data_IF_822313710538
#
_entry.id   IF_822313710538
#
_cell.length_a   1.000
_cell.length_b   1.000
_cell.length_c   1.000
_cell.angle_alpha   90.00
_cell.angle_beta   90.00
_cell.angle_gamma   90.00
#
_symmetry.space_group_name_H-M   'P 1'
#
loop_
_entity.id
_entity.type
_entity.pdbx_description
1 polymer ?
#
# COMPACT_ATOMS: atom_id res chain seq x y z
N UNK A 1 22.92 -26.35 -36.85
CA UNK A 1 23.12 -25.84 -35.46
C UNK A 1 22.42 -24.16 -35.38
N UNK A 2 21.01 -24.83 -35.20
CA UNK A 2 20.17 -23.58 -34.80
C UNK A 2 20.16 -23.17 -33.46
N UNK A 3 20.41 -22.00 -33.34
CA UNK A 3 20.36 -21.18 -31.80
C UNK A 3 19.02 -21.21 -31.62
N UNK A 4 18.33 -21.58 -30.64
CA UNK A 4 17.73 -21.27 -29.92
C UNK A 4 17.44 -20.04 -29.34
N UNK A 5 17.52 -18.81 -29.76
CA UNK A 5 16.86 -17.99 -28.52
C UNK A 5 15.77 -18.23 -27.69
N UNK A 6 15.88 -17.89 -26.41
CA UNK A 6 14.96 -18.06 -25.36
C UNK A 6 13.94 -16.77 -25.93
N UNK A 7 12.82 -17.18 -26.66
CA UNK A 7 11.55 -16.75 -26.36
C UNK A 7 11.04 -16.26 -25.06
N UNK A 8 10.49 -14.95 -24.81
CA UNK A 8 9.62 -15.17 -23.81
C UNK A 8 10.52 -14.68 -22.15
N UNK A 9 10.52 -14.06 -21.98
CA UNK A 9 10.72 -13.42 -20.94
C UNK A 9 9.42 -13.05 -20.34
N UNK A 10 8.78 -13.30 -19.34
CA UNK A 10 7.31 -13.34 -18.50
C UNK A 10 7.18 -11.79 -18.49
N UNK A 11 6.36 -11.13 -19.20
CA UNK A 11 5.77 -10.16 -19.10
C UNK A 11 4.56 -10.89 -17.75
N UNK A 12 5.03 -10.48 -16.44
CA UNK A 12 4.55 -11.16 -15.28
C UNK A 12 3.71 -9.77 -15.24
N UNK A 13 2.14 -10.03 -15.09
CA UNK A 13 1.40 -9.21 -14.92
C UNK A 13 1.54 -8.28 -13.07
N UNK A 14 2.36 -7.10 -13.44
CA UNK A 14 1.96 -6.26 -12.79
C UNK A 14 1.07 -5.56 -12.59
N UNK A 15 0.09 -5.77 -12.39
CA UNK A 15 -1.41 -5.25 -11.83
C UNK A 15 -0.76 -5.28 -10.20
N UNK A 16 0.06 -3.84 -9.98
CA UNK A 16 0.09 -3.09 -9.12
C UNK A 16 -1.16 -2.53 -9.34
N UNK A 17 -1.84 -2.86 -8.50
CA UNK A 17 -3.13 -1.92 -8.15
C UNK A 17 -2.81 -0.81 -7.48
N UNK A 18 -1.91 0.26 -8.15
CA UNK A 18 -1.91 1.50 -7.72
C UNK A 18 -2.68 2.08 -6.84
N UNK A 19 -1.94 2.58 -5.46
CA UNK A 19 -3.13 3.08 -4.81
C UNK A 19 -3.35 4.52 -5.06
N UNK A 20 -4.26 4.09 -5.91
CA UNK A 20 -5.08 5.21 -6.64
C UNK A 20 -6.07 5.19 -5.52
N UNK A 21 -6.46 6.05 -5.21
CA UNK A 21 -7.61 6.38 -4.72
C UNK A 21 -8.96 6.57 -5.40
N UNK A 22 -9.41 5.55 -5.34
CA UNK A 22 -10.95 5.72 -6.53
C UNK A 22 -11.51 6.89 -6.26
N UNK A 23 -11.59 8.02 -7.42
CA UNK A 23 -12.37 9.27 -7.77
C UNK A 23 -12.08 10.41 -6.08
N UNK A 24 -11.15 10.78 -6.37
CA UNK A 24 -11.36 12.00 -5.48
C UNK A 24 -11.40 12.55 -4.25
N UNK A 25 -11.76 11.68 -3.16
CA UNK A 25 -11.44 12.05 -2.28
C UNK A 25 -10.88 11.78 -1.05
N UNK A 26 -10.31 12.23 -0.31
CA UNK A 26 -9.44 11.69 0.69
C UNK A 26 -10.50 10.41 1.77
N UNK A 27 -9.56 9.48 2.18
CA UNK A 27 -9.59 8.45 2.79
C UNK A 27 -10.94 8.79 4.05
N UNK A 28 -11.73 7.58 4.03
CA UNK A 28 -12.35 7.97 5.56
C UNK A 28 -12.08 7.15 6.75
N UNK A 29 -11.96 7.75 7.91
CA UNK A 29 -12.07 6.35 8.90
C UNK A 29 -13.22 5.10 8.93
N UNK A 30 -12.60 4.25 9.23
CA UNK A 30 -13.79 2.99 8.94
C UNK A 30 -14.91 3.56 9.83
N UNK A 31 -16.03 2.77 9.75
CA UNK A 31 -17.20 3.98 10.66
C UNK A 31 -17.65 3.13 11.89
N UNK A 32 -18.20 3.50 12.73
CA UNK A 32 -18.73 2.78 14.23
C UNK A 32 -19.81 1.91 13.43
N UNK A 33 -19.26 0.61 14.43
CA UNK A 33 -20.57 -0.06 13.96
C UNK A 33 -21.02 -1.52 15.38
N UNK A 34 -21.94 -1.82 15.03
CA UNK A 34 -22.48 -2.95 16.20
C UNK A 34 -23.46 -2.30 16.80
N UNK A 35 -24.13 -3.30 17.77
CA UNK A 35 -25.36 -3.15 18.43
C UNK A 35 -25.05 -1.96 19.23
N UNK A 36 -24.16 -1.75 19.91
CA UNK A 36 -23.72 -1.05 20.91
C UNK A 36 -23.07 0.06 20.38
N UNK A 37 -22.73 0.19 18.61
CA UNK A 37 -22.15 1.65 18.32
C UNK A 37 -21.20 1.97 18.55
N UNK A 38 -20.20 0.95 19.52
CA UNK A 38 -19.30 1.81 20.54
C UNK A 38 -17.52 1.40 19.39
N UNK A 39 -17.68 0.89 18.29
CA UNK A 39 -16.12 0.38 17.91
C UNK A 39 -15.99 0.70 16.41
N UNK A 40 -14.75 1.13 15.92
CA UNK A 40 -14.63 1.51 14.52
C UNK A 40 -14.02 -0.02 14.24
N UNK A 41 -14.93 -0.79 14.25
CA UNK A 41 -15.04 -2.57 13.83
C UNK A 41 -14.97 -2.88 12.15
N UNK A 42 -13.21 -3.23 11.86
CA UNK A 42 -13.09 -3.74 10.64
C UNK A 42 -13.54 -4.76 10.86
N UNK A 43 -14.44 -5.27 10.06
CA UNK A 43 -14.64 -6.92 9.85
C UNK A 43 -13.84 -7.23 8.67
N UNK A 44 -13.32 -8.37 8.80
CA UNK A 44 -12.47 -9.44 7.43
C UNK A 44 -13.01 -10.52 7.19
N UNK A 45 -13.25 -10.86 6.02
CA UNK A 45 -12.72 -12.23 5.38
C UNK A 45 -11.99 -12.47 5.17
N UNK A 46 -11.39 -14.02 5.08
CA UNK A 46 -10.46 -14.62 3.76
C UNK A 46 -11.64 -14.49 3.05
N UNK A 47 -10.73 -14.54 1.52
CA UNK A 47 -11.46 -14.78 0.01
C UNK A 47 -12.35 -16.41 -0.40
N UNK A 48 -11.16 -17.22 0.68
CA UNK A 48 -11.56 -18.38 0.63
C UNK A 48 -11.07 -19.11 1.81
N UNK A 49 -11.38 -20.95 2.55
CA UNK A 49 -10.45 -21.25 3.49
C UNK A 49 -9.27 -21.70 3.64
N UNK A 50 -8.68 -21.65 1.83
CA UNK A 50 -6.94 -22.45 1.61
C UNK A 50 -6.54 -21.19 2.04
N UNK A 51 -6.59 -19.85 1.51
CA UNK A 51 -6.03 -18.63 2.00
C UNK A 51 -6.17 -18.22 3.01
N UNK A 52 -7.21 -18.61 4.20
CA UNK A 52 -6.79 -18.66 5.36
C UNK A 52 -6.15 -19.48 6.04
N UNK A 53 -5.51 -20.40 5.84
CA UNK A 53 -4.62 -21.23 6.24
C UNK A 53 -3.56 -20.85 5.84
N UNK A 54 -3.12 -19.98 4.75
CA UNK A 54 -1.85 -19.55 4.58
C UNK A 54 -1.10 -18.72 4.81
N UNK A 55 -2.19 -17.81 5.31
CA UNK A 55 -1.70 -16.19 5.62
C UNK A 55 -2.52 -15.76 6.93
N UNK A 56 -3.37 -16.88 7.52
CA UNK A 56 -4.07 -16.42 8.58
C UNK A 56 -3.51 -15.97 9.67
N UNK A 57 -2.20 -16.87 10.30
CA UNK A 57 -1.26 -16.65 11.47
C UNK A 57 -0.73 -15.12 11.06
N UNK A 58 0.06 -14.97 10.07
CA UNK A 58 0.89 -13.80 9.50
C UNK A 58 -0.28 -11.96 10.21
N UNK A 59 -1.64 -12.83 9.23
CA UNK A 59 -2.48 -11.60 9.51
C UNK A 59 -2.50 -11.04 10.91
N UNK A 60 -2.84 -12.15 11.58
CA UNK A 60 -3.26 -12.23 13.56
C UNK A 60 -1.54 -11.54 14.03
N UNK A 61 -0.53 -11.73 13.66
CA UNK A 61 0.53 -11.16 13.96
C UNK A 61 0.60 -9.58 13.61
N UNK A 62 0.38 -9.73 12.47
CA UNK A 62 -0.01 -8.00 12.09
C UNK A 62 -0.82 -7.45 12.96
N UNK A 63 -1.72 -7.60 13.29
CA UNK A 63 -3.06 -7.09 13.78
C UNK A 63 -2.39 -6.84 15.35
N UNK A 64 -1.81 -8.11 16.15
CA UNK A 64 -0.82 -7.79 17.07
C UNK A 64 -0.30 -6.96 17.28
N UNK A 65 0.92 -6.47 16.03
CA UNK A 65 1.77 -5.48 16.25
C UNK A 65 1.08 -3.99 16.25
N UNK A 66 0.15 -3.96 15.75
CA UNK A 66 -0.67 -2.30 15.79
C UNK A 66 -1.71 -2.97 16.88
N UNK A 67 -1.60 -3.65 17.57
CA UNK A 67 -2.30 -3.70 18.46
C UNK A 67 -1.50 -3.70 19.98
N UNK A 68 -0.10 -4.39 20.26
CA UNK A 68 0.86 -3.75 21.41
C UNK A 68 1.32 -2.48 20.86
N UNK A 69 1.84 -1.54 19.78
CA UNK A 69 1.56 -0.62 19.79
C UNK A 69 0.69 0.77 20.54
N UNK A 70 -0.40 0.68 19.79
CA UNK A 70 -1.65 0.84 20.68
C UNK A 70 -1.49 0.84 21.79
N UNK A 71 -1.32 0.33 22.68
CA UNK A 71 -1.57 -0.27 24.45
C UNK A 71 -2.22 -1.12 24.53
N UNK A 72 -2.81 -1.86 23.82
CA UNK A 72 -3.71 -3.07 23.92
C UNK A 72 -4.60 -3.06 23.10
N UNK A 73 -5.93 -3.22 23.62
CA UNK A 73 -7.46 -3.39 22.78
C UNK A 73 -8.05 -2.36 23.20
N UNK A 74 -8.94 -1.96 22.06
CA UNK A 74 -9.83 -0.56 22.21
C UNK A 74 -10.48 -0.17 23.66
N UNK A 75 -10.09 0.73 23.92
CA UNK A 75 -10.79 1.65 25.10
C UNK A 75 -11.16 2.67 25.78
N UNK A 76 -10.95 3.50 27.01
CA UNK A 76 -10.77 4.43 26.62
C UNK A 76 -9.52 4.85 27.55
N UNK A 77 -8.43 3.76 27.87
CA UNK A 77 -6.99 3.59 28.60
C UNK A 77 -6.21 3.64 27.76
N UNK A 78 -6.39 3.29 26.10
CA UNK A 78 -5.51 2.80 25.33
C UNK A 78 -6.19 4.15 23.97
N UNK A 79 -7.17 4.68 24.37
CA UNK A 79 -7.74 6.21 23.77
C UNK A 79 -7.68 5.92 22.13
N UNK A 80 -8.75 4.94 21.85
CA UNK A 80 -8.70 4.43 20.64
C UNK A 80 -9.47 3.49 20.42
N UNK A 81 -10.74 2.97 19.26
CA UNK A 81 -11.47 2.63 19.30
C UNK A 81 -11.63 1.73 18.34
N UNK A 82 -10.79 0.93 17.80
CA UNK A 82 -10.43 0.10 16.75
C UNK A 82 -10.31 -1.03 16.88
N UNK A 83 -10.96 -1.94 16.15
CA UNK A 83 -10.86 -3.32 16.04
C UNK A 83 -11.21 -4.21 15.09
N UNK A 84 -10.77 -5.24 15.21
CA UNK A 84 -10.52 -5.85 13.67
C UNK A 84 -11.75 -7.41 14.38
N UNK A 85 -12.23 -7.84 13.28
CA UNK A 85 -13.05 -9.43 13.47
C UNK A 85 -13.40 -9.38 12.59
N UNK A 86 -13.32 -11.35 12.13
CA UNK A 86 -12.99 -11.88 11.48
C UNK A 86 -15.15 -12.33 11.09
N UNK A 87 -15.78 -12.20 10.04
CA UNK A 87 -16.76 -12.59 10.04
C UNK A 87 -17.63 -13.95 10.14
N UNK A 88 -18.40 -13.94 11.04
CA UNK A 88 -18.81 -14.84 11.74
C UNK A 88 -20.18 -15.48 11.39
N UNK A 89 -21.24 -16.24 11.07
CA UNK A 89 -22.26 -16.93 11.11
C UNK A 89 -22.83 -17.76 11.98
N UNK A 90 -23.55 -17.66 13.13
CA UNK A 90 -23.97 -18.87 13.90
C UNK A 90 -22.40 -19.10 14.64
N UNK A 91 -21.35 -18.32 14.89
CA UNK A 91 -20.06 -18.89 15.43
C UNK A 91 -18.98 -18.83 14.34
N UNK A 92 -19.76 -19.20 13.36
CA UNK A 92 -18.55 -20.28 12.00
C UNK A 92 -18.46 -18.53 11.44
N UNK A 93 -16.54 -19.02 11.12
CA UNK A 93 -16.13 -18.00 10.46
C UNK A 93 -16.60 -18.30 8.58
N UNK A 94 -16.73 -17.32 8.22
CA UNK A 94 -17.57 -16.69 6.88
C UNK A 94 -16.34 -16.28 5.65
N UNK A 95 -16.32 -16.96 4.60
CA UNK A 95 -15.51 -16.37 3.57
C UNK A 95 -16.06 -15.38 2.60
N UNK A 96 -15.38 -14.33 2.11
CA UNK A 96 -15.78 -13.59 1.38
C UNK A 96 -16.74 -13.86 0.36
N UNK A 97 -16.36 -14.84 -0.47
CA UNK A 97 -16.85 -15.41 -1.32
C UNK A 97 -17.11 -17.06 -1.77
N UNK A 98 -18.46 -17.26 -2.14
CA UNK A 98 -18.67 -18.63 -2.10
C UNK A 98 -17.92 -19.48 -2.95
N UNK A 99 -17.85 -18.44 -4.34
CA UNK A 99 -17.01 -19.29 -5.67
C UNK A 99 -16.21 -18.31 -5.88
N UNK A 100 -14.81 -18.35 -6.14
CA UNK A 100 -13.72 -17.19 -6.20
C UNK A 100 -12.57 -17.72 -7.37
N UNK A 101 -12.51 -16.80 -7.80
CA UNK A 101 -11.70 -17.19 -9.79
C UNK A 101 -10.09 -16.27 -8.90
N UNK A 102 -9.58 -17.05 -8.82
CA UNK A 102 -7.84 -16.61 -8.57
C UNK A 102 -7.35 -16.07 -10.15
N UNK A 103 -7.72 -16.26 -10.96
CA UNK A 103 -6.76 -15.95 -12.20
C UNK A 103 -7.39 -14.45 -12.64
N UNK A 104 -8.94 -14.00 -11.99
CA UNK A 104 -9.57 -12.79 -11.98
C UNK A 104 -9.22 -11.81 -10.67
N UNK A 105 -8.64 -12.18 -9.64
CA UNK A 105 -8.88 -12.05 -8.19
C UNK A 105 -10.23 -11.34 -7.90
N UNK A 106 -11.73 -12.02 -8.53
CA UNK A 106 -13.14 -12.09 -8.07
C UNK A 106 -13.97 -13.41 -7.37
N UNK A 107 -15.00 -13.04 -7.58
CA UNK A 107 -15.65 -14.08 -7.32
C UNK A 107 -17.40 -13.92 -7.43
N UNK A 108 -18.10 -14.81 -6.79
CA UNK A 108 -19.18 -14.88 -6.49
C UNK A 108 -19.74 -14.76 -4.75
N UNK A 109 -20.09 -13.37 -4.39
CA UNK A 109 -19.81 -13.31 -2.93
C UNK A 109 -20.96 -13.56 -2.04
N UNK A 110 -20.25 -14.08 -1.09
CA UNK A 110 -21.20 -14.90 -0.06
C UNK A 110 -21.78 -13.35 0.68
N UNK A 111 -23.36 -13.49 0.38
CA UNK A 111 -24.21 -12.21 0.45
C UNK A 111 -24.29 -12.39 2.22
N UNK A 112 -24.17 -13.34 3.27
CA UNK A 112 -23.48 -13.28 4.62
C UNK A 112 -22.62 -12.28 5.08
N UNK A 113 -21.67 -11.50 4.19
CA UNK A 113 -20.95 -10.61 4.64
C UNK A 113 -21.82 -9.03 3.69
N UNK A 114 -21.46 -8.24 4.50
CA UNK A 114 -22.08 -7.17 3.64
C UNK A 114 -20.81 -6.21 3.29
N UNK A 115 -21.30 -5.72 2.01
CA UNK A 115 -20.30 -5.17 1.12
C UNK A 115 -18.99 -3.91 1.75
N UNK A 116 -19.18 -3.91 2.88
CA UNK A 116 -18.03 -3.05 3.42
C UNK A 116 -17.34 -3.88 4.53
N UNK A 117 -16.80 -5.67 3.98
CA UNK A 117 -16.21 -6.39 4.48
C UNK A 117 -14.68 -6.23 4.23
N UNK A 118 -13.95 -5.98 4.50
CA UNK A 118 -12.41 -6.15 3.92
C UNK A 118 -11.81 -7.59 3.80
N UNK A 119 -12.04 -7.44 2.22
CA UNK A 119 -11.16 -9.11 1.80
C UNK A 119 -10.09 -9.10 1.93
N UNK A 120 -9.31 -10.57 2.28
CA UNK A 120 -8.18 -10.54 2.91
C UNK A 120 -7.93 -11.85 1.62
N UNK A 121 -6.82 -11.32 0.48
CA UNK A 121 -6.80 -12.16 -0.50
C UNK A 121 -5.31 -12.83 -0.28
N UNK A 122 -4.94 -13.83 -0.56
CA UNK A 122 -3.76 -14.41 -0.25
C UNK A 122 -3.08 -14.48 -1.96
N UNK A 123 -1.87 -14.08 -2.45
CA UNK A 123 -1.23 -14.14 -4.07
C UNK A 123 0.22 -15.18 -3.83
N UNK A 124 0.38 -16.12 -4.59
CA UNK A 124 1.04 -16.58 -4.63
C UNK A 124 2.22 -15.65 -5.51
N UNK A 125 3.59 -16.06 -5.13
CA UNK A 125 4.93 -15.53 -5.94
C UNK A 125 4.71 -15.19 -6.99
N UNK A 126 4.04 -15.47 -8.47
CA UNK A 126 4.19 -15.53 -9.24
C UNK A 126 3.09 -14.88 -9.57
N UNK A 127 2.06 -14.41 -8.63
CA UNK A 127 1.10 -13.38 -9.24
C UNK A 127 0.90 -12.33 -8.39
N UNK A 128 1.94 -12.04 -7.42
CA UNK A 128 2.04 -10.72 -6.95
C UNK A 128 3.20 -10.25 -6.97
N UNK A 129 4.28 -11.01 -7.33
CA UNK A 129 6.15 -10.61 -7.88
C UNK A 129 6.66 -9.83 -6.05
N UNK A 130 6.31 -10.50 -5.40
CA UNK A 130 6.37 -10.43 -4.13
C UNK A 130 6.25 -9.40 -3.15
N UNK A 131 4.89 -8.81 -3.78
CA UNK A 131 4.26 -7.09 -3.42
C UNK A 131 2.63 -7.54 -2.59
N UNK A 132 2.78 -7.17 -1.41
CA UNK A 132 1.27 -6.97 -0.97
C UNK A 132 1.01 -5.71 -1.03
N UNK A 133 -0.43 -5.28 -0.88
CA UNK A 133 -1.32 -3.82 -1.12
C UNK A 133 -2.04 -3.96 -0.32
N UNK A 134 -3.11 -2.82 0.08
CA UNK A 134 -4.11 -2.47 0.19
C UNK A 134 -5.46 -1.46 -0.14
N UNK A 135 -6.70 -0.89 -0.50
CA UNK A 135 -7.07 -0.04 -0.25
C UNK A 135 -6.67 0.84 1.02
N UNK A 136 -6.66 2.49 0.75
CA UNK A 136 -6.81 3.46 1.84
C UNK A 136 -7.62 3.76 2.56
N UNK A 137 -8.27 3.36 3.48
CA UNK A 137 -8.98 3.77 4.30
C UNK A 137 -10.36 2.97 4.10
N UNK A 138 -11.65 3.89 4.69
CA UNK A 138 -13.28 2.85 4.16
C UNK A 138 -13.49 3.87 2.87
N UNK A 139 -14.45 3.02 2.24
CA UNK A 139 -14.78 3.65 0.98
C UNK A 139 -16.02 3.51 0.77
N UNK A 140 -17.11 4.58 1.08
CA UNK A 140 -18.34 5.03 1.02
C UNK A 140 -19.38 4.24 -0.19
N UNK A 141 -20.15 3.72 0.00
CA UNK A 141 -21.11 3.15 -1.68
C UNK A 141 -21.37 4.24 -2.55
N UNK A 142 -21.55 5.25 -1.96
CA UNK A 142 -21.55 6.35 -3.08
C UNK A 142 -20.35 7.02 -3.95
N UNK A 143 -19.25 6.28 -3.41
CA UNK A 143 -17.77 6.29 -4.08
C UNK A 143 -17.42 5.67 -4.73
N UNK A 144 -17.82 3.93 -4.28
CA UNK A 144 -17.59 3.08 -5.37
C UNK A 144 -17.81 2.64 -6.67
N UNK A 145 -16.66 2.33 -7.19
CA UNK A 145 -17.30 1.84 -8.75
C UNK A 145 -17.78 0.80 -8.57
N UNK A 146 -18.57 0.29 -10.06
CA UNK A 146 -19.38 -0.50 -10.13
C UNK A 146 -18.86 -2.06 -9.60
N UNK A 147 -17.02 -1.82 -10.26
CA UNK A 147 -16.65 -2.71 -10.16
C UNK A 147 -16.08 -3.63 -8.56
N UNK A 148 -15.62 -1.96 -7.86
CA UNK A 148 -15.55 -2.53 -5.96
C UNK A 148 -16.77 -2.48 -5.70
N UNK A 149 -18.39 -2.50 -5.99
CA UNK A 149 -19.36 -2.70 -5.55
C UNK A 149 -19.79 -4.37 -5.65
N UNK A 150 -18.90 -4.98 -6.83
CA UNK A 150 -18.81 -6.25 -7.03
C UNK A 150 -18.27 -7.32 -5.97
N UNK A 151 -17.68 -6.71 -5.17
CA UNK A 151 -16.94 -7.00 -3.76
C UNK A 151 -15.60 -6.68 -3.43
N UNK A 152 -15.21 -6.34 -4.03
CA UNK A 152 -13.92 -5.78 -3.60
C UNK A 152 -13.38 -4.45 -3.60
N UNK A 153 -14.59 -3.53 -2.93
CA UNK A 153 -14.41 -2.39 -2.44
C UNK A 153 -13.00 -1.91 -1.51
N UNK A 154 -13.05 -3.03 -0.60
CA UNK A 154 -11.84 -2.92 0.60
C UNK A 154 -11.39 -4.38 0.53
N UNK A 155 -10.01 -4.24 0.11
CA UNK A 155 -9.12 -5.36 0.27
C UNK A 155 -7.90 -5.33 0.29
N UNK A 156 -7.36 -6.38 1.00
CA UNK A 156 -5.83 -6.28 1.32
C UNK A 156 -5.34 -8.03 0.71
N UNK A 157 -4.49 -7.37 -0.14
CA UNK A 157 -3.69 -8.60 -0.82
C UNK A 157 -2.40 -8.72 0.01
N UNK A 158 -2.28 -10.10 0.21
CA UNK A 158 -1.04 -10.56 0.84
C UNK A 158 0.04 -11.73 0.27
N UNK A 159 1.32 -11.09 0.03
CA UNK A 159 2.00 -12.49 -0.64
C UNK A 159 2.62 -13.25 0.03
N UNK A 160 3.09 -14.80 -0.49
CA UNK A 160 3.03 -15.79 0.20
C UNK A 160 4.18 -15.61 1.23
N UNK A 161 5.25 -14.99 1.19
CA UNK A 161 6.24 -14.80 1.93
C UNK A 161 6.59 -13.44 2.15
N UNK A 162 5.44 -12.92 2.81
CA UNK A 162 5.29 -11.34 3.17
C UNK A 162 5.34 -11.70 4.40
N UNK A 163 6.36 -10.75 5.50
CA UNK A 163 6.66 -10.69 6.81
C UNK A 163 5.38 -9.78 7.74
N UNK A 164 5.09 -10.55 8.87
CA UNK A 164 4.14 -9.33 9.72
C UNK A 164 3.95 -8.15 9.52
N UNK A 165 5.46 -7.66 9.34
CA UNK A 165 5.53 -5.95 9.68
C UNK A 165 5.33 -5.75 8.19
N UNK A 166 5.28 -6.04 7.23
CA UNK A 166 4.39 -5.89 5.61
C UNK A 166 3.25 -5.67 5.57
N UNK A 167 2.96 -7.05 6.39
CA UNK A 167 0.95 -6.85 6.38
C UNK A 167 0.70 -5.70 7.41
N UNK A 168 1.12 -5.56 8.69
CA UNK A 168 1.21 -4.56 9.30
C UNK A 168 1.15 -2.60 8.85
N UNK A 169 2.16 -2.62 8.10
CA UNK A 169 2.11 -1.56 7.07
C UNK A 169 0.47 -1.83 6.15
N UNK A 170 0.65 -2.45 5.24
CA UNK A 170 -0.52 -2.16 4.48
C UNK A 170 -1.75 -2.66 5.65
N UNK A 171 -1.26 -2.96 6.62
CA UNK A 171 -3.31 -2.16 7.38
C UNK A 171 -3.34 -0.84 8.07
N UNK A 172 -2.16 -0.39 7.98
CA UNK A 172 -2.03 1.12 7.72
C UNK A 172 -2.77 1.53 6.71
N UNK A 173 -2.47 1.00 5.82
CA UNK A 173 -3.37 1.70 4.55
C UNK A 173 -4.87 1.09 4.72
N UNK A 174 -5.50 0.14 4.92
CA UNK A 174 -6.78 -0.23 5.61
C UNK A 174 -7.46 0.79 6.52
N UNK A 175 -6.49 1.27 7.41
CA UNK A 175 -6.84 1.92 8.26
C UNK A 175 -6.78 4.08 7.75
N UNK A 176 -6.26 4.46 6.25
CA UNK A 176 -6.18 5.26 5.78
C UNK A 176 -5.04 6.44 6.23
N UNK A 177 -4.12 5.43 6.76
CA UNK A 177 -2.84 5.84 6.33
C UNK A 177 -2.01 5.61 4.69
N UNK A 178 -1.88 6.97 4.38
CA UNK A 178 -0.59 7.29 3.08
C UNK A 178 0.63 6.58 3.67
N UNK A 179 1.31 6.41 2.21
CA UNK A 179 3.28 6.16 2.68
C UNK A 179 3.53 7.57 2.43
N UNK A 180 4.07 7.84 3.84
CA UNK A 180 4.75 9.25 4.61
C UNK A 180 5.60 9.99 3.60
N UNK A 181 6.41 9.07 2.27
CA UNK A 181 7.14 9.83 1.45
C UNK A 181 6.32 10.19 0.42
N UNK A 182 4.81 10.49 0.66
CA UNK A 182 4.02 11.00 -0.49
C UNK A 182 3.51 11.97 0.44
N UNK A 183 3.97 12.38 0.88
CA UNK A 183 3.62 13.93 1.36
C UNK A 183 3.58 14.99 0.55
N UNK A 184 3.02 16.28 0.66
CA UNK A 184 3.38 17.06 0.08
C UNK A 184 4.42 18.04 0.44
N UNK A 185 4.96 17.91 1.94
CA UNK A 185 5.83 18.58 2.38
C UNK A 185 7.17 18.09 2.38
N UNK A 186 7.15 16.49 1.49
CA UNK A 186 7.96 15.62 2.40
C UNK A 186 9.39 15.96 1.59
N UNK A 187 9.69 17.14 0.59
CA UNK A 187 10.89 17.43 -0.23
C UNK A 187 11.89 18.56 0.83
N UNK A 188 11.02 18.58 1.86
CA UNK A 188 11.76 19.24 3.14
C UNK A 188 12.69 18.46 4.21
N UNK A 189 12.38 17.04 4.26
CA UNK A 189 12.88 15.49 4.90
C UNK A 189 13.61 14.68 4.37
N UNK A 190 13.09 14.81 3.02
CA UNK A 190 13.84 13.61 2.28
C UNK A 190 14.04 14.15 0.80
N UNK A 191 14.80 13.01 -0.17
CA UNK A 191 15.21 13.65 -1.12
C UNK A 191 14.78 12.27 -2.40
N UNK A 192 13.55 12.37 -3.02
CA UNK A 192 13.62 11.25 -4.25
C UNK A 192 14.45 11.41 -5.33
N UNK A 193 14.96 10.59 -6.02
CA UNK A 193 16.23 10.39 -6.87
C UNK A 193 15.20 9.63 -7.71
N UNK A 194 14.32 9.99 -8.95
CA UNK A 194 13.74 8.99 -9.57
C UNK A 194 14.80 8.00 -10.73
N UNK A 195 15.55 8.99 -11.33
CA UNK A 195 16.46 8.48 -12.28
C UNK A 195 17.27 7.30 -11.40
N UNK A 196 17.16 6.63 -9.99
CA UNK A 196 18.16 6.01 -9.50
C UNK A 196 16.48 4.72 -8.80
N UNK A 197 15.58 4.71 -9.52
CA UNK A 197 14.28 3.73 -9.76
C UNK A 197 14.91 2.49 -10.67
N UNK A 198 14.88 1.36 -10.12
CA UNK A 198 15.42 0.29 -11.46
C UNK A 198 14.24 0.03 -12.24
N UNK A 199 14.28 -0.21 -13.73
CA UNK A 199 13.51 -0.09 -14.86
C UNK A 199 12.85 1.42 -15.39
N UNK A 200 13.45 2.48 -14.99
CA UNK A 200 13.73 3.59 -16.10
C UNK A 200 13.49 3.58 -17.33
N UNK A 201 14.66 2.79 -17.89
CA UNK A 201 15.42 2.69 -19.16
C UNK A 201 14.24 1.89 -20.22
N UNK A 202 13.47 0.52 -18.87
CA UNK A 202 12.66 0.33 -19.76
C UNK A 202 10.62 0.89 -19.97
N UNK A 203 10.79 1.38 -18.71
CA UNK A 203 9.58 2.54 -18.92
C UNK A 203 9.65 3.18 -20.04
N UNK A 204 11.07 4.16 -20.22
CA UNK A 204 10.97 4.80 -21.01
C UNK A 204 10.54 4.50 -22.87
N UNK A 205 11.58 3.04 -23.04
CA UNK A 205 10.92 2.47 -24.13
C UNK A 205 9.58 1.94 -24.30
N UNK A 206 9.22 1.22 -22.96
CA UNK A 206 7.73 1.30 -23.18
C UNK A 206 6.67 2.17 -23.25
N UNK A 207 7.33 3.36 -22.76
CA UNK A 207 6.45 4.92 -22.94
C UNK A 207 6.27 5.28 -24.15
N UNK A 208 7.68 5.31 -25.01
CA UNK A 208 8.15 5.15 -26.32
C UNK A 208 7.55 5.40 -27.83
N UNK A 209 7.23 3.26 -27.37
CA UNK A 209 6.14 2.60 -28.11
C UNK A 209 5.39 2.68 -28.22
N UNK A 210 4.54 3.38 -27.37
CA UNK A 210 2.90 4.09 -27.70
C UNK A 210 2.77 4.99 -28.42
N UNK A 211 1.94 4.67 -29.47
CA UNK A 211 1.41 5.89 -30.63
C UNK A 211 0.83 7.13 -30.14
N UNK A 212 0.56 7.53 -29.05
CA UNK A 212 0.08 8.84 -28.28
C UNK A 212 1.15 9.44 -27.70
N UNK A 213 2.44 8.89 -27.68
CA UNK A 213 3.58 9.61 -27.30
C UNK A 213 4.87 9.90 -28.03
N UNK A 214 4.36 9.51 -29.52
CA UNK A 214 5.41 10.05 -31.10
C UNK A 214 5.67 10.83 -30.84
N UNK A 215 5.15 11.92 -30.30
CA UNK A 215 5.66 13.66 -30.30
C UNK A 215 6.60 13.80 -28.77
N UNK A 216 6.66 12.87 -28.11
CA UNK A 216 7.51 13.81 -26.82
C UNK A 216 8.98 12.83 -27.13
N UNK A 217 9.86 13.49 -26.89
CA UNK A 217 10.73 13.38 -26.54
C UNK A 217 11.45 11.84 -25.23
N UNK A 218 13.08 11.95 -25.39
CA UNK A 218 12.83 10.88 -24.62
C UNK A 218 13.20 11.65 -23.14
N UNK A 219 13.52 12.74 -22.94
CA UNK A 219 13.49 13.68 -21.63
C UNK A 219 12.39 13.64 -21.46
N UNK A 220 11.46 14.44 -21.99
CA UNK A 220 10.05 14.59 -21.46
C UNK A 220 9.34 13.15 -21.42
N UNK A 221 9.70 12.02 -21.67
CA UNK A 221 8.71 11.21 -21.19
C UNK A 221 9.57 10.59 -20.01
N UNK A 222 10.83 10.86 -19.56
CA UNK A 222 11.31 10.52 -18.30
C UNK A 222 10.98 11.49 -17.32
N UNK A 223 11.09 12.30 -17.78
CA UNK A 223 10.43 13.74 -16.86
C UNK A 223 8.89 13.64 -16.66
N UNK A 224 7.94 12.65 -17.32
CA UNK A 224 6.30 12.87 -17.33
C UNK A 224 6.57 11.41 -16.41
N UNK A 225 7.34 10.79 -16.32
CA UNK A 225 7.48 9.16 -15.47
C UNK A 225 8.16 9.80 -14.60
N UNK A 226 8.82 10.84 -13.83
CA UNK A 226 9.00 11.07 -12.75
C UNK A 226 8.32 12.43 -12.04
N UNK A 227 7.30 13.03 -12.58
CA UNK A 227 6.36 14.13 -12.17
C UNK A 227 4.90 13.49 -12.24
N UNK A 228 4.50 13.20 -12.77
CA UNK A 228 3.30 11.97 -13.46
C UNK A 228 2.62 10.93 -13.08
N UNK A 229 2.14 11.14 -11.68
CA UNK A 229 1.29 9.69 -11.13
C UNK A 229 0.43 8.98 -12.04
N UNK A 230 0.11 9.63 -13.02
CA UNK A 230 -1.10 8.86 -13.99
C UNK A 230 0.26 8.18 -15.23
N UNK A 231 0.59 9.03 -15.34
CA UNK A 231 1.97 8.65 -16.68
C UNK A 231 3.03 7.51 -16.08
N UNK A 232 2.78 7.75 -15.00
CA UNK A 232 4.03 6.54 -14.31
C UNK A 232 3.43 5.13 -14.58
N UNK A 233 2.18 5.41 -13.65
CA UNK A 233 1.29 4.56 -13.38
C UNK A 233 0.82 3.71 -15.07
N UNK A 234 0.60 4.09 -15.35
CA UNK A 234 -0.11 3.60 -17.57
C UNK A 234 1.36 2.85 -17.71
N UNK A 235 2.57 3.46 -17.89
CA UNK A 235 3.74 2.85 -17.56
C UNK A 235 4.47 1.99 -16.62
N UNK A 236 3.55 1.51 -15.29
CA UNK A 236 3.74 0.52 -14.90
C UNK A 236 5.43 1.06 -13.76
N UNK A 237 5.44 1.96 -13.75
CA UNK A 237 6.73 2.58 -13.20
C UNK A 237 6.77 3.06 -12.12
N UNK A 238 7.59 2.31 -10.90
CA UNK A 238 7.52 2.66 -9.56
C UNK A 238 7.65 3.81 -9.22
N UNK A 239 7.77 5.08 -9.56
CA UNK A 239 7.74 6.56 -9.24
C UNK A 239 6.44 6.83 -8.73
N UNK A 240 4.96 6.64 -9.79
CA UNK A 240 4.45 6.98 -8.98
C UNK A 240 3.57 6.41 -7.36
N UNK A 241 4.16 5.51 -6.91
CA UNK A 241 3.95 5.49 -5.37
C UNK A 241 5.55 6.69 -4.81
N UNK A 242 6.40 7.32 -5.23
CA UNK A 242 6.84 8.45 -4.26
C UNK A 242 6.66 9.49 -4.73
N UNK A 243 5.29 10.11 -5.90
CA UNK A 243 4.85 11.57 -6.19
C UNK A 243 3.68 11.16 -5.21
N UNK A 244 4.15 13.04 -4.81
CA UNK A 244 2.98 13.71 -3.86
C UNK A 244 2.33 13.28 -3.78
N UNK A 245 1.03 12.93 -3.29
CA UNK A 245 -0.52 13.37 -3.05
C UNK A 245 -0.48 14.66 -3.15
N UNK A 246 -1.61 15.15 -3.70
CA UNK A 246 -2.84 16.60 -3.06
C UNK A 246 -3.31 16.13 -1.61
N UNK A 247 -2.98 15.17 -0.73
CA UNK A 247 -3.97 15.33 0.26
C UNK A 247 -3.07 15.86 1.34
N UNK A 248 -3.80 17.09 1.81
CA UNK A 248 -3.10 17.96 3.00
C UNK A 248 -3.07 17.23 4.63
N UNK A 249 -4.36 16.34 4.62
CA UNK A 249 -4.62 16.18 6.01
C UNK A 249 -3.22 15.58 7.13
N UNK A 250 -2.46 15.68 6.19
CA UNK A 250 -0.98 15.13 7.40
C UNK A 250 0.26 16.57 7.07
N UNK A 251 -0.53 17.55 6.65
CA UNK A 251 0.53 18.41 6.74
C UNK A 251 0.64 19.20 8.63
N UNK A 252 -0.34 19.32 9.10
CA UNK A 252 -0.23 19.71 10.63
C UNK A 252 0.63 18.92 11.38
N UNK A 253 1.10 17.94 10.78
CA UNK A 253 2.03 17.04 11.73
C UNK A 253 3.39 16.79 11.07
N UNK A 254 4.43 16.73 12.02
CA UNK A 254 5.76 16.58 11.75
C UNK A 254 5.87 14.92 11.07
N UNK A 255 6.74 15.35 9.78
CA UNK A 255 6.78 14.41 8.98
C UNK A 255 7.43 13.39 10.11
N UNK A 256 7.12 12.29 9.53
CA UNK A 256 7.74 11.17 10.37
C UNK A 256 8.68 10.17 10.06
N UNK A 257 9.79 10.05 9.85
CA UNK A 257 11.15 9.33 8.95
C UNK A 257 10.70 7.81 9.72
N UNK A 258 10.31 7.40 11.18
CA UNK A 258 10.27 6.54 11.78
C UNK A 258 9.25 5.87 11.10
N UNK A 259 7.84 6.09 10.86
CA UNK A 259 6.94 5.87 9.86
C UNK A 259 6.69 4.74 9.70
N UNK A 260 5.99 3.53 9.97
CA UNK A 260 5.83 1.94 9.63
C UNK A 260 4.68 2.69 7.97
N UNK A 261 5.01 3.46 7.51
CA UNK A 261 4.56 3.93 6.05
C UNK A 261 5.43 4.70 5.21
N UNK A 262 6.64 4.75 6.02
CA UNK A 262 7.75 5.01 4.74
C UNK A 262 8.52 4.04 4.15
N UNK A 263 8.81 4.29 3.00
CA UNK A 263 9.99 3.43 2.28
C UNK A 263 11.12 3.34 2.92
N UNK A 264 11.80 2.42 3.28
CA UNK A 264 13.29 2.49 3.13
C UNK A 264 13.88 3.16 1.73
N UNK A 265 15.76 3.18 1.95
CA UNK A 265 16.48 4.16 0.65
C UNK A 265 16.08 2.88 -0.34
N UNK A 266 16.31 1.59 0.37
CA UNK A 266 16.34 0.65 -0.98
C UNK A 266 15.15 0.34 -1.83
N UNK A 267 13.68 0.89 -1.51
CA UNK A 267 12.74 0.86 -2.16
C UNK A 267 12.53 0.64 -3.49
N UNK A 268 12.43 -0.04 -4.33
CA UNK A 268 12.43 0.09 -5.54
C UNK A 268 13.51 0.24 -6.31
N UNK A 269 15.05 0.07 -5.75
CA UNK A 269 16.41 0.90 -6.27
C UNK A 269 16.92 -0.17 -7.65
N UNK A 270 17.66 0.14 -8.17
CA UNK A 270 18.45 -0.59 -8.81
C UNK A 270 19.53 -1.04 -7.99
N UNK A 271 20.29 -2.28 -8.35
CA UNK A 271 21.22 -3.38 -7.32
C UNK A 271 22.39 -2.23 -7.16
N UNK A 272 22.57 -1.32 -7.38
CA UNK A 272 23.67 -0.08 -7.07
C UNK A 272 23.63 0.64 -5.52
N UNK A 273 22.12 0.68 -5.44
CA UNK A 273 22.02 1.15 -4.53
C UNK A 273 22.00 0.28 -3.09
N UNK A 274 22.91 1.17 -2.31
CA UNK A 274 23.77 0.07 -1.12
C UNK A 274 23.69 1.71 0.11
N UNK A 275 23.39 0.44 1.09
CA UNK A 275 23.83 1.17 2.51
C UNK A 275 25.33 2.48 2.36
N UNK A 276 25.85 2.27 1.48
CA UNK A 276 27.93 2.42 1.44
C UNK A 276 27.58 3.43 -0.24
N UNK A 277 25.97 3.79 -0.60
CA UNK A 277 26.17 4.24 -2.07
C UNK A 277 24.90 5.14 -2.17
N UNK A 278 24.60 5.91 -0.95
CA UNK A 278 23.45 6.11 -0.86
C UNK A 278 23.12 7.48 -2.13
N UNK A 279 24.07 8.12 -2.89
CA UNK A 279 23.72 8.36 -3.56
C UNK A 279 23.38 7.84 -5.01
N UNK A 280 22.99 6.64 -4.91
CA UNK A 280 22.86 5.48 -6.04
C UNK A 280 21.40 4.88 -5.73
N UNK A 281 20.73 5.52 -4.58
CA UNK A 281 19.61 5.27 -4.06
C UNK A 281 18.37 5.92 -4.02
N UNK A 282 17.68 5.66 -4.57
CA UNK A 282 15.94 6.62 -4.91
C UNK A 282 14.94 7.16 -4.27
N UNK A 283 15.71 6.97 -2.30
CA UNK A 283 15.18 7.75 -1.74
C UNK A 283 16.04 7.68 -0.12
N UNK A 284 16.12 9.18 0.03
CA UNK A 284 17.18 9.09 1.28
C UNK A 284 16.76 10.36 2.14
N UNK A 285 17.29 10.09 3.68
CA UNK A 285 16.88 11.53 4.61
C UNK A 285 17.63 12.39 4.12
N UNK A 286 17.35 14.00 4.46
CA UNK A 286 18.44 14.88 3.66
C UNK A 286 18.91 15.45 5.02
N UNK A 287 20.22 15.41 5.61
CA UNK A 287 20.78 15.73 6.70
C UNK A 287 20.94 17.45 6.39
N UNK A 288 20.43 17.87 7.73
CA UNK A 288 20.32 19.74 7.95
C UNK A 288 21.58 20.00 8.98
N UNK A 289 22.26 21.11 8.75
CA UNK A 289 22.91 21.67 9.93
C UNK A 289 22.46 23.44 9.88
N UNK A 290 22.18 23.81 10.57
CA UNK A 290 21.35 25.16 10.53
C UNK A 290 20.66 25.52 9.81
N UNK A 291 19.54 24.43 8.98
CA UNK A 291 18.48 24.93 7.81
C UNK A 291 19.04 24.11 6.55
N UNK A 292 20.86 24.57 6.09
CA UNK A 292 21.28 24.20 4.99
C UNK A 292 21.66 22.69 5.15
N UNK A 293 21.40 22.04 3.43
CA UNK A 293 21.44 20.84 3.53
C UNK A 293 23.10 20.15 3.29
N UNK A 294 23.79 19.62 4.14
CA UNK A 294 25.19 19.20 4.42
C UNK A 294 25.61 17.83 3.85
N UNK A 295 24.14 16.99 3.89
CA UNK A 295 24.63 15.22 3.77
C UNK A 295 23.05 14.38 3.61
N UNK A 296 22.93 13.25 3.42
CA UNK A 296 22.23 12.40 2.95
C UNK A 296 22.54 11.63 4.31
N UNK A 297 21.16 10.49 4.59
CA UNK A 297 21.28 9.49 5.52
C UNK A 297 20.31 8.52 5.01
N UNK A 298 20.72 7.47 5.04
CA UNK A 298 19.91 5.68 4.68
C UNK A 298 18.89 5.61 5.87
N UNK A 299 17.24 5.72 4.86
CA UNK A 299 16.03 5.58 5.70
C UNK A 299 15.80 3.94 5.94
N UNK A 300 15.98 3.29 7.25
CA UNK A 300 15.63 2.40 7.39
C UNK A 300 14.45 1.35 7.26
N UNK A 301 13.56 0.14 6.87
CA UNK A 301 12.00 0.27 6.99
C UNK A 301 12.12 0.05 8.25
N UNK A 302 10.81 0.64 8.78
CA UNK A 302 10.19 0.54 10.03
C UNK A 302 9.55 -0.80 9.99
N UNK A 303 9.84 -1.65 11.09
CA UNK A 303 9.36 -3.13 11.55
C UNK A 303 7.67 -3.34 12.61
N UNK A 304 7.68 -1.88 12.88
CA UNK A 304 6.55 -1.44 13.83
C UNK A 304 5.68 -0.11 13.42
N UNK A 305 4.74 0.15 13.93
CA UNK A 305 4.39 0.95 13.85
C UNK A 305 4.90 2.50 15.08
N UNK A 306 5.00 3.62 14.60
CA UNK A 306 5.80 4.96 15.39
C UNK A 306 5.06 5.67 16.00
N UNK A 307 5.21 6.45 16.71
CA UNK A 307 4.45 7.51 17.59
C UNK A 307 3.57 8.02 16.66
N UNK A 308 4.00 8.95 15.81
CA UNK A 308 2.79 9.37 14.88
C UNK A 308 1.54 8.57 14.35
N UNK A 309 2.31 7.38 13.77
CA UNK A 309 1.44 6.79 13.54
C UNK A 309 0.19 5.98 14.07
N UNK A 310 0.47 5.83 15.84
CA UNK A 310 0.06 5.60 16.85
C UNK A 310 -0.99 6.74 16.89
N UNK A 311 -0.41 7.90 16.72
CA UNK A 311 -1.38 9.60 17.15
C UNK A 311 -2.73 9.77 15.65
N UNK A 312 -1.86 9.21 14.77
CA UNK A 312 -3.32 9.09 13.77
C UNK A 312 -4.21 8.42 14.13
N UNK A 313 -4.23 7.37 14.91
CA UNK A 313 -5.38 6.35 15.32
C UNK A 313 -5.87 7.16 16.44
N UNK A 314 -5.19 7.57 17.11
CA UNK A 314 -5.95 8.31 18.83
C UNK A 314 -7.01 9.50 17.62
N UNK A 315 -6.33 10.13 17.11
CA UNK A 315 -7.15 11.10 16.57
C UNK A 315 -8.05 11.06 15.36
N UNK A 316 -8.01 9.94 15.04
CA UNK A 316 -9.07 9.59 14.09
C UNK A 316 -10.56 8.43 14.35
N UNK A 317 -9.87 7.28 15.41
CA UNK A 317 -10.46 6.65 15.87
C UNK A 317 -10.46 6.37 17.79
N UNK A 318 -10.93 7.24 18.10
CA UNK A 318 -11.29 7.78 19.34
C UNK A 318 -11.87 6.93 20.21
#
# INVERSE_FOLDING_TARGET
MALKLPLAMHLLHWRVDGVAFSNGGAPQPWRIRGILKNRNRIRYCFATAEMKEKIGCRLNQAIALWGKALGGGAGKETGHNLAFSEVKFAGIPQHCFKEFFPAYWNGKRNNLGSNDVLAVIWKDEASSGGVSSATVGYTPRERASPEELKGLRHRLYIAENTEAHTIAHEIGHVLGLGHEMSRPDRDDFVEFRCTKLKGLASAILSAQSKPKNSDLTVLEISNKLCTDRNFALENRFPAFNYLSSTDKRDKDKNFDIDSLMMYGSTAFASPDCRATSLELCPLVKIKRNNGVKVGVEEIKWAVRPSKEDIAFFRKYYP
#
